data_IF_547299768446
#
_entry.id   IF_547299768446
#
_cell.length_a   1.000
_cell.length_b   1.000
_cell.length_c   1.000
_cell.angle_alpha   90.00
_cell.angle_beta   90.00
_cell.angle_gamma   90.00
#
_symmetry.space_group_name_H-M   'P 1'
#
loop_
_entity.id
_entity.type
_entity.pdbx_description
1 polymer ?
#
# COMPACT_ATOMS: atom_id res chain seq x y z
N UNK A 1 -7.50 4.52 -8.57
CA UNK A 1 -7.98 5.69 -8.65
C UNK A 1 -7.36 6.83 -9.61
N UNK A 2 -7.31 7.42 -10.54
CA UNK A 2 -7.07 8.27 -11.07
C UNK A 2 -7.69 9.33 -11.21
N UNK A 3 -7.08 9.62 -10.40
CA UNK A 3 -6.99 11.43 -9.76
C UNK A 3 -5.82 12.22 -9.82
N UNK A 4 -5.50 13.59 -10.42
CA UNK A 4 -5.58 14.84 -9.99
C UNK A 4 -5.51 15.70 -9.15
N UNK A 5 -4.47 15.84 -8.40
CA UNK A 5 -5.26 16.78 -7.24
C UNK A 5 -4.32 18.43 -7.67
N UNK A 6 -4.90 19.23 -7.71
CA UNK A 6 -4.63 20.67 -7.78
C UNK A 6 -4.31 21.58 -6.47
N UNK A 7 -3.35 21.96 -6.66
CA UNK A 7 -3.03 23.01 -5.06
C UNK A 7 -3.44 24.69 -5.38
N UNK A 8 -3.38 25.62 -4.76
CA UNK A 8 -3.51 26.92 -5.20
C UNK A 8 -2.73 27.30 -3.55
N UNK A 9 -2.28 28.17 -3.72
CA UNK A 9 -2.18 29.31 -2.34
C UNK A 9 -3.39 30.10 -1.80
N UNK A 10 -3.85 30.01 -0.81
CA UNK A 10 -5.21 30.56 0.38
C UNK A 10 -4.59 31.54 0.60
N UNK A 11 -5.34 32.57 0.66
CA UNK A 11 -5.13 33.74 1.68
C UNK A 11 -5.62 33.64 3.01
N UNK A 12 -6.34 32.20 3.34
CA UNK A 12 -6.47 31.63 4.89
C UNK A 12 -5.34 31.15 5.11
N UNK A 13 -6.01 31.19 6.70
CA UNK A 13 -4.52 30.90 7.51
C UNK A 13 -3.53 29.72 7.61
N UNK A 14 -4.29 28.66 6.92
CA UNK A 14 -3.85 27.43 6.23
C UNK A 14 -2.92 27.85 4.90
N UNK A 15 -3.75 28.73 3.98
CA UNK A 15 -2.38 28.84 3.28
C UNK A 15 -2.39 27.95 1.67
N UNK A 16 -3.09 26.87 1.96
CA UNK A 16 -3.52 25.61 1.07
C UNK A 16 -4.48 25.19 0.76
N UNK A 17 -5.44 25.54 -0.81
CA UNK A 17 -6.46 24.97 -1.15
C UNK A 17 -6.08 23.86 -2.42
N UNK A 18 -6.44 22.44 -1.92
CA UNK A 18 -6.84 21.19 -2.51
C UNK A 18 -7.67 20.91 -3.37
N UNK A 19 -7.68 20.54 -4.66
CA UNK A 19 -8.78 20.06 -5.39
C UNK A 19 -8.06 18.57 -5.96
N UNK A 20 -9.15 18.01 -5.52
CA UNK A 20 -9.62 16.09 -5.96
C UNK A 20 -9.69 16.03 -7.05
N UNK A 21 -9.77 16.05 -8.09
CA UNK A 21 -10.33 15.37 -9.42
C UNK A 21 -10.32 13.87 -9.81
N UNK A 22 -11.52 13.85 -10.01
CA UNK A 22 -11.33 12.25 -9.77
C UNK A 22 -12.58 11.48 -11.12
N UNK A 23 -11.98 10.42 -12.18
CA UNK A 23 -12.98 10.51 -13.10
C UNK A 23 -14.35 9.12 -12.45
N UNK A 24 -15.28 9.21 -12.52
CA UNK A 24 -16.50 9.13 -11.99
C UNK A 24 -16.39 6.73 -12.63
N UNK A 25 -15.90 6.89 -13.53
CA UNK A 25 -15.85 5.66 -14.14
C UNK A 25 -14.74 4.55 -14.29
N UNK A 26 -13.78 5.27 -13.62
CA UNK A 26 -12.36 4.23 -13.50
C UNK A 26 -12.28 3.82 -12.17
N UNK A 27 -12.73 2.18 -11.52
CA UNK A 27 -12.72 1.74 -10.67
C UNK A 27 -11.58 1.51 -10.24
N UNK A 28 -10.85 1.96 -8.74
CA UNK A 28 -9.83 1.28 -8.26
C UNK A 28 -9.45 0.03 -8.26
N UNK A 29 -8.27 -0.55 -8.71
CA UNK A 29 -7.58 -1.72 -8.63
C UNK A 29 -7.11 -2.41 -7.41
N UNK A 30 -7.67 -2.95 -6.80
CA UNK A 30 -7.55 -3.25 -5.66
C UNK A 30 -7.99 -4.65 -4.83
N UNK A 31 -6.51 -5.39 -4.81
CA UNK A 31 -7.05 -6.96 -4.06
C UNK A 31 -7.60 -7.26 -2.76
N UNK A 32 -6.13 -6.38 -2.06
CA UNK A 32 -6.30 -6.49 -0.90
C UNK A 32 -4.46 -5.88 -0.62
N UNK A 33 -4.61 -4.69 0.42
CA UNK A 33 -3.06 -3.91 0.38
C UNK A 33 -2.78 -4.55 1.68
N UNK A 34 -1.55 -4.60 1.57
CA UNK A 34 -0.24 -4.42 2.78
C UNK A 34 0.54 -2.84 2.68
N UNK A 35 0.44 -2.24 4.15
CA UNK A 35 1.27 -1.29 4.43
C UNK A 35 2.21 -1.43 5.19
N UNK A 36 3.10 -0.55 5.18
CA UNK A 36 3.95 -0.24 6.44
C UNK A 36 3.99 0.21 7.90
N UNK A 37 4.91 -0.29 8.73
CA UNK A 37 4.10 0.70 9.81
C UNK A 37 3.88 1.87 9.81
N UNK A 38 4.84 2.86 9.02
CA UNK A 38 4.59 4.40 8.97
C UNK A 38 3.06 4.79 8.23
N UNK A 39 2.50 3.77 8.12
CA UNK A 39 0.70 4.25 8.01
C UNK A 39 0.41 4.67 9.30
N UNK A 40 0.43 4.10 10.08
CA UNK A 40 0.14 5.04 11.99
C UNK A 40 0.42 6.15 12.22
N UNK A 41 1.47 6.62 11.61
CA UNK A 41 1.87 7.94 11.81
C UNK A 41 1.23 8.56 10.67
N UNK A 42 0.87 8.82 9.62
CA UNK A 42 0.13 9.23 8.31
C UNK A 42 -1.09 9.15 8.84
N UNK A 43 -1.99 8.18 9.40
CA UNK A 43 -3.17 7.70 9.72
C UNK A 43 -3.93 9.48 10.87
N UNK A 44 -2.35 9.54 11.94
CA UNK A 44 -2.53 10.01 13.15
C UNK A 44 -2.59 11.19 12.66
N UNK A 45 -1.42 11.58 11.48
CA UNK A 45 -1.13 12.94 11.30
C UNK A 45 -1.98 13.96 10.49
N UNK A 46 -3.43 13.05 9.37
CA UNK A 46 -4.30 13.69 8.99
C UNK A 46 -5.69 13.42 9.83
N UNK A 47 -5.61 13.14 11.19
CA UNK A 47 -6.60 12.75 11.71
C UNK A 47 -7.58 12.22 12.12
N UNK A 48 -7.07 10.89 11.85
CA UNK A 48 -7.68 9.53 11.24
C UNK A 48 -8.20 8.77 11.99
N UNK A 49 -8.90 7.90 12.93
CA UNK A 49 -9.43 7.43 13.96
C UNK A 49 -8.82 5.89 13.31
N UNK A 50 -8.30 5.51 14.20
CA UNK A 50 -7.41 3.77 14.17
C UNK A 50 -8.47 2.80 14.01
N UNK A 51 -9.50 3.08 15.32
CA UNK A 51 -11.00 2.43 15.05
C UNK A 51 -11.79 2.35 14.43
N UNK A 52 -12.06 3.78 13.25
CA UNK A 52 -12.24 3.63 12.29
C UNK A 52 -12.19 3.31 10.93
N UNK A 53 -11.48 3.43 11.27
CA UNK A 53 -10.19 3.01 9.87
C UNK A 53 -10.43 1.62 9.71
N UNK A 54 -10.21 0.63 10.71
CA UNK A 54 -9.94 -0.86 11.20
C UNK A 54 -11.38 -0.96 10.62
N UNK A 55 -12.10 -0.40 11.33
CA UNK A 55 -14.43 -0.91 10.76
C UNK A 55 -14.38 -0.41 9.73
N UNK A 56 -13.80 0.56 8.92
CA UNK A 56 -14.63 0.75 7.60
C UNK A 56 -14.04 0.54 6.69
N UNK A 57 -12.54 -0.03 6.81
CA UNK A 57 -11.85 -0.70 5.30
C UNK A 57 -11.55 -1.93 5.74
N UNK A 58 -12.19 -2.26 6.32
CA UNK A 58 -12.09 -4.04 6.51
C UNK A 58 -10.47 -4.38 6.75
N UNK A 59 -10.06 -4.01 7.93
CA UNK A 59 -8.75 -4.06 7.69
C UNK A 59 -8.17 -5.29 8.69
N UNK A 60 -7.12 -5.72 8.02
CA UNK A 60 -6.23 -6.91 9.87
C UNK A 60 -5.18 -6.43 10.03
N UNK A 61 -4.42 -7.12 10.95
CA UNK A 61 -3.01 -6.83 11.06
C UNK A 61 -2.00 -7.60 10.68
N UNK A 62 -0.74 -6.73 9.65
CA UNK A 62 0.00 -6.71 9.60
C UNK A 62 1.25 -6.69 10.46
N UNK A 63 2.30 -7.59 10.79
CA UNK A 63 3.44 -7.69 11.85
C UNK A 63 4.31 -7.57 10.82
N UNK A 64 4.85 -7.88 9.33
CA UNK A 64 5.88 -8.25 8.77
C UNK A 64 5.60 -9.43 7.61
N UNK A 65 6.11 -9.81 6.45
CA UNK A 65 6.30 -10.98 5.76
C UNK A 65 6.98 -12.24 5.53
N UNK A 66 6.38 -12.74 5.07
CA UNK A 66 6.68 -14.31 4.96
C UNK A 66 7.08 -14.85 3.47
N UNK A 67 7.98 -15.40 3.39
CA UNK A 67 8.67 -16.15 2.02
C UNK A 67 8.74 -17.10 2.26
N UNK A 68 8.05 -17.61 1.42
CA UNK A 68 8.03 -18.92 0.80
C UNK A 68 8.40 -20.04 -0.07
N UNK A 69 9.68 -20.50 0.04
CA UNK A 69 10.30 -21.45 -1.42
C UNK A 69 11.35 -20.07 -2.46
N UNK A 70 11.58 -19.28 -1.50
CA UNK A 70 12.50 -18.31 -2.44
C UNK A 70 14.20 -18.59 -2.41
N UNK A 71 14.69 -19.30 -1.02
CA UNK A 71 16.12 -19.42 -0.85
C UNK A 71 16.28 -20.44 -1.99
N UNK A 72 15.70 -21.89 -1.66
CA UNK A 72 16.20 -22.96 -2.14
C UNK A 72 15.05 -23.66 -2.93
N UNK A 73 13.87 -23.43 -2.76
CA UNK A 73 12.69 -23.86 -3.28
C UNK A 73 12.51 -25.58 -2.70
N UNK A 74 12.93 -25.43 -1.77
CA UNK A 74 12.71 -26.56 -1.00
C UNK A 74 11.29 -27.34 0.11
N UNK A 75 11.31 -28.11 0.32
CA UNK A 75 9.97 -27.82 1.13
C UNK A 75 10.79 -27.48 2.86
N UNK A 76 9.84 -26.99 3.27
CA UNK A 76 9.93 -26.12 4.43
C UNK A 76 11.34 -24.75 4.15
N UNK A 77 11.31 -24.49 2.88
CA UNK A 77 12.40 -23.09 2.83
C UNK A 77 11.42 -22.28 3.32
N UNK A 78 11.39 -21.56 4.21
CA UNK A 78 10.97 -20.08 4.83
C UNK A 78 12.03 -19.27 5.31
N UNK A 79 11.61 -18.37 5.08
CA UNK A 79 12.21 -17.02 5.98
C UNK A 79 11.05 -16.32 6.20
N UNK A 80 11.29 -15.45 7.35
CA UNK A 80 10.50 -14.00 8.08
C UNK A 80 10.94 -12.41 7.88
N UNK A 81 10.21 -11.43 7.28
CA UNK A 81 10.67 -10.09 7.83
C UNK A 81 10.16 -9.00 8.52
N UNK A 82 10.49 -9.56 9.54
CA UNK A 82 9.23 -9.07 10.92
C UNK A 82 9.47 -7.33 10.90
N UNK A 83 8.58 -6.78 11.39
CA UNK A 83 9.08 -5.02 11.47
C UNK A 83 9.38 -4.62 13.48
N UNK A 84 9.35 -5.58 13.81
CA UNK A 84 10.65 -5.46 14.91
C UNK A 84 11.94 -5.42 14.90
N UNK A 85 12.96 -4.56 14.66
CA UNK A 85 14.19 -4.19 14.81
C UNK A 85 14.77 -5.50 15.61
N UNK A 86 15.77 -6.41 15.25
CA UNK A 86 16.38 -6.70 16.51
C UNK A 86 17.33 -6.12 17.26
N UNK A 87 16.77 -6.53 19.00
CA UNK A 87 17.96 -6.18 19.65
C UNK A 87 19.40 -6.39 19.50
N UNK A 88 20.15 -5.24 19.54
CA UNK A 88 21.66 -4.53 19.64
C UNK A 88 21.85 -4.51 18.33
N UNK A 89 21.04 -4.98 17.45
CA UNK A 89 21.16 -4.54 16.14
C UNK A 89 22.73 -3.52 15.48
N UNK A 90 22.45 -2.50 16.22
CA UNK A 90 23.15 -1.23 15.93
C UNK A 90 24.54 -1.81 16.78
N UNK A 91 24.95 -2.70 17.47
CA UNK A 91 25.93 -2.92 18.25
C UNK A 91 26.86 -3.74 18.08
N UNK A 92 25.93 -4.64 17.47
CA UNK A 92 27.08 -5.98 16.69
C UNK A 92 26.59 -6.63 15.18
N UNK A 93 27.31 -7.07 14.62
CA UNK A 93 27.25 -8.08 13.79
C UNK A 93 26.03 -9.53 13.78
N UNK A 94 25.07 -9.36 13.77
CA UNK A 94 23.92 -10.54 14.56
C UNK A 94 23.88 -11.26 13.38
N UNK A 95 24.20 -11.02 11.96
CA UNK A 95 24.43 -12.14 10.95
C UNK A 95 25.48 -12.65 10.97
N UNK A 96 26.84 -12.58 11.36
CA UNK A 96 27.98 -13.21 11.77
C UNK A 96 27.49 -14.16 12.61
N UNK A 97 27.17 -13.81 14.22
CA UNK A 97 27.17 -14.47 15.31
C UNK A 97 25.74 -15.58 14.71
N UNK A 98 25.26 -15.26 13.77
CA UNK A 98 23.95 -16.08 13.43
C UNK A 98 24.67 -17.34 12.76
N UNK A 99 25.48 -17.02 11.35
CA UNK A 99 26.32 -17.83 10.34
C UNK A 99 27.28 -19.09 11.20
N UNK A 100 28.35 -18.76 12.54
CA UNK A 100 28.78 -19.10 13.45
C UNK A 100 27.92 -20.52 14.42
N UNK A 101 27.43 -19.82 14.81
CA UNK A 101 26.55 -20.46 15.99
C UNK A 101 24.93 -21.34 15.57
N UNK A 102 24.19 -20.38 14.75
CA UNK A 102 22.83 -21.12 14.40
C UNK A 102 22.41 -21.25 13.09
N UNK A 103 23.30 -21.43 12.27
CA UNK A 103 23.10 -21.16 10.84
C UNK A 103 22.00 -21.84 10.65
N UNK A 104 21.94 -23.21 11.10
CA UNK A 104 20.50 -24.51 11.01
C UNK A 104 18.92 -23.31 11.10
N UNK A 105 18.95 -22.53 12.03
CA UNK A 105 17.77 -21.96 12.41
C UNK A 105 17.36 -20.49 11.97
N UNK A 106 16.40 -20.49 11.32
CA UNK A 106 16.00 -18.93 10.84
C UNK A 106 16.17 -18.09 11.50
N UNK A 107 16.96 -17.46 11.15
CA UNK A 107 17.47 -15.43 11.37
C UNK A 107 16.17 -14.86 11.90
N UNK A 108 15.34 -14.92 11.36
CA UNK A 108 13.94 -13.97 11.82
C UNK A 108 13.78 -14.23 13.51
N UNK A 109 13.79 -16.10 14.00
CA UNK A 109 13.22 -17.02 14.91
C UNK A 109 14.05 -16.38 16.31
N UNK A 110 15.20 -16.22 15.86
CA UNK A 110 16.40 -16.12 16.78
C UNK A 110 16.17 -14.54 16.94
N UNK A 111 16.05 -13.48 15.87
CA UNK A 111 16.42 -12.08 16.56
C UNK A 111 14.80 -11.28 16.99
N UNK A 112 13.66 -11.63 16.79
CA UNK A 112 12.49 -11.29 16.63
C UNK A 112 11.19 -12.00 17.14
N UNK A 113 10.50 -12.05 18.24
CA UNK A 113 9.05 -12.51 18.33
C UNK A 113 8.42 -12.61 17.44
N UNK A 114 8.21 -11.97 16.48
CA UNK A 114 7.45 -11.62 15.04
C UNK A 114 6.94 -12.81 14.36
N UNK A 115 7.47 -13.73 13.77
CA UNK A 115 7.62 -15.25 13.19
C UNK A 115 6.30 -16.05 14.55
N UNK A 116 7.00 -15.83 15.61
CA UNK A 116 5.83 -17.23 16.87
C UNK A 116 4.89 -16.31 16.79
N UNK A 117 4.61 -14.98 17.21
CA UNK A 117 3.72 -14.34 17.01
C UNK A 117 2.54 -14.93 15.73
N UNK A 118 2.97 -14.46 14.66
CA UNK A 118 1.97 -14.68 13.29
C UNK A 118 1.72 -16.26 13.32
N UNK A 119 3.02 -17.29 13.28
CA UNK A 119 2.68 -18.71 13.55
C UNK A 119 1.51 -19.53 14.74
N UNK A 120 1.27 -18.21 15.78
CA UNK A 120 0.24 -18.56 16.12
C UNK A 120 -0.96 -17.94 16.44
N UNK A 121 -1.29 -16.98 15.23
CA UNK A 121 -2.48 -16.08 14.94
C UNK A 121 -2.72 -14.92 15.99
N UNK A 122 -1.73 -14.82 16.58
CA UNK A 122 -1.71 -13.56 17.69
C UNK A 122 -1.41 -12.42 17.11
N UNK A 123 -2.44 -11.42 17.22
CA UNK A 123 -2.14 -9.77 17.30
C UNK A 123 -1.33 -9.26 18.14
N UNK A 124 -0.91 -7.92 17.32
CA UNK A 124 0.36 -7.45 17.85
C UNK A 124 -0.14 -6.50 19.10
N UNK A 125 -1.33 -6.16 19.48
CA UNK A 125 -1.95 -5.63 20.48
C UNK A 125 -3.08 -5.96 20.92
N UNK A 126 -3.19 -5.92 22.49
CA UNK A 126 -4.79 -6.58 22.97
C UNK A 126 -6.00 -5.56 22.67
N UNK A 127 -6.98 -6.17 22.63
CA UNK A 127 -8.63 -5.31 22.64
C UNK A 127 -8.22 -3.69 23.32
N UNK A 128 -7.83 -3.99 24.67
CA UNK A 128 -7.95 -2.96 25.50
C UNK A 128 -6.25 -2.11 24.90
N UNK A 129 -6.01 -2.29 24.29
CA UNK A 129 -4.58 -1.01 23.74
C UNK A 129 -5.17 -0.07 23.08
N UNK A 130 -4.62 1.06 23.21
CA UNK A 130 -5.19 2.06 22.89
C UNK A 130 -4.70 2.48 21.40
N UNK A 131 -5.55 3.50 20.26
CA UNK A 131 -5.34 3.59 19.39
C UNK A 131 -3.93 3.34 19.04
N UNK A 132 -3.55 3.19 17.86
CA UNK A 132 -1.95 3.08 17.76
C UNK A 132 -1.02 2.81 18.04
N UNK A 133 -1.15 2.38 19.80
CA UNK A 133 -0.15 1.78 20.25
C UNK A 133 -0.19 0.38 20.37
N UNK A 134 0.62 -0.37 20.62
CA UNK A 134 1.07 -1.79 20.50
C UNK A 134 2.35 -2.50 21.48
N UNK A 135 1.86 -3.85 21.79
CA UNK A 135 3.29 -4.48 21.97
C UNK A 135 4.47 -4.86 20.92
N UNK A 136 3.67 -5.28 19.77
CA UNK A 136 4.87 -5.50 18.77
C UNK A 136 4.48 -4.31 17.25
N UNK A 137 5.66 -4.11 16.94
CA UNK A 137 5.68 -2.75 15.92
C UNK A 137 4.43 -4.22 14.74
N UNK A 138 3.32 -2.90 14.25
CA UNK A 138 2.70 -3.31 13.34
C UNK A 138 2.02 -2.45 12.05
N UNK A 139 1.92 -3.49 10.75
CA UNK A 139 1.34 -2.25 9.84
C UNK A 139 -0.68 -2.73 9.78
N UNK A 140 -1.04 -2.56 8.40
CA UNK A 140 -2.37 -3.16 8.09
C UNK A 140 -2.28 -3.84 6.76
N UNK A 141 -2.97 -4.71 6.67
CA UNK A 141 -3.46 -5.32 5.56
C UNK A 141 -4.71 -4.42 5.24
N UNK A 142 -5.44 -4.23 4.20
CA UNK A 142 -6.95 -3.30 4.25
C UNK A 142 -7.21 -3.36 2.39
N UNK A 143 -8.83 -3.48 2.66
CA UNK A 143 -9.68 -3.46 1.37
C UNK A 143 -9.18 -1.84 0.38
N UNK A 144 -8.13 -1.74 -0.56
CA UNK A 144 -8.18 -0.35 -1.32
C UNK A 144 -9.40 -0.22 -1.46
N UNK A 145 -10.28 -0.41 -2.10
CA UNK A 145 -11.79 0.09 -2.74
C UNK A 145 -12.19 0.96 -1.38
N UNK A 146 -12.49 0.55 -0.35
CA UNK A 146 -13.35 0.41 0.85
C UNK A 146 -12.20 2.15 1.55
N UNK A 147 -10.91 1.73 1.69
CA UNK A 147 -9.90 2.67 1.94
C UNK A 147 -9.97 4.08 0.94
N UNK A 148 -9.87 4.33 -0.44
CA UNK A 148 -10.16 4.88 -1.25
C UNK A 148 -11.54 5.92 -0.77
N UNK A 149 -12.42 5.23 -0.53
CA UNK A 149 -13.72 5.88 -0.46
C UNK A 149 -14.13 6.79 1.16
N UNK A 150 -13.11 5.68 2.11
CA UNK A 150 -13.05 6.15 3.90
C UNK A 150 -12.13 7.69 3.57
N UNK A 151 -11.07 7.40 2.53
CA UNK A 151 -10.03 8.76 2.61
C UNK A 151 -10.49 10.09 2.02
N UNK A 152 -11.95 9.73 1.50
CA UNK A 152 -12.15 10.09 0.31
C UNK A 152 -13.47 11.34 0.98
N UNK A 153 -13.85 10.90 2.10
CA UNK A 153 -15.17 11.29 2.38
C UNK A 153 -14.35 12.19 3.83
N UNK A 154 -13.24 11.59 4.21
CA UNK A 154 -12.42 12.39 5.49
C UNK A 154 -11.94 13.78 4.78
N UNK A 155 -11.56 13.40 3.69
CA UNK A 155 -10.53 14.50 2.58
C UNK A 155 -11.68 15.65 2.47
N UNK A 156 -12.75 15.42 2.29
CA UNK A 156 -14.03 16.61 1.97
C UNK A 156 -14.53 17.00 3.07
N UNK A 157 -14.68 16.15 4.47
CA UNK A 157 -15.63 16.94 5.56
C UNK A 157 -14.84 17.00 6.19
N UNK A 158 -13.22 16.50 6.57
CA UNK A 158 -12.47 17.38 7.66
C UNK A 158 -11.60 18.16 6.85
N UNK A 159 -11.10 17.83 5.84
CA UNK A 159 -9.51 18.28 5.40
C UNK A 159 -10.05 19.76 4.35
N UNK A 160 -11.30 19.65 4.30
CA UNK A 160 -11.68 20.45 3.08
C UNK A 160 -11.45 20.64 2.30
N UNK A 161 -10.89 19.28 1.47
CA UNK A 161 -10.34 19.13 -0.09
C UNK A 161 -11.83 19.48 -0.72
N UNK A 162 -11.39 19.81 -2.14
CA UNK A 162 -12.75 20.20 -3.18
C UNK A 162 -12.76 19.17 -4.04
N UNK A 163 -13.85 18.28 -4.13
CA UNK A 163 -13.78 16.93 -4.84
C UNK A 163 -14.84 17.19 -6.45
N UNK A 164 -14.21 17.07 -7.28
CA UNK A 164 -14.57 16.96 -8.74
C UNK A 164 -14.75 15.62 -9.34
N UNK A 165 -15.83 15.26 -9.66
CA UNK A 165 -15.79 13.98 -10.45
C UNK A 165 -15.99 14.53 -11.67
N UNK A 166 -15.16 14.13 -12.74
CA UNK A 166 -15.18 14.85 -13.65
C UNK A 166 -13.84 13.83 -14.71
N UNK A 167 -14.11 14.17 -15.84
CA UNK A 167 -12.88 13.48 -17.00
C UNK A 167 -11.85 14.66 -16.77
N UNK A 168 -10.66 14.63 -16.99
CA UNK A 168 -9.25 15.49 -17.72
C UNK A 168 -9.82 15.04 -19.46
N UNK A 169 -9.53 16.51 -19.66
CA UNK A 169 -9.90 16.18 -21.55
C UNK A 169 -8.76 16.68 -22.19
N UNK A 170 -7.93 17.45 -21.65
CA UNK A 170 -6.66 18.06 -21.86
C UNK A 170 -6.25 18.55 -20.88
N UNK A 171 -4.73 19.23 -20.98
CA UNK A 171 -3.78 20.13 -20.47
C UNK A 171 -3.34 21.59 -21.03
N UNK A 172 -4.01 22.50 -20.42
CA UNK A 172 -3.25 23.99 -21.09
C UNK A 172 -1.75 24.36 -19.99
N UNK A 173 -0.89 24.64 -20.63
CA UNK A 173 0.26 24.87 -20.65
C UNK A 173 0.22 26.71 -20.62
N UNK A 174 1.27 27.34 -19.99
CA UNK A 174 1.35 28.36 -19.42
C UNK A 174 2.78 29.03 -20.93
N UNK A 175 3.17 30.06 -21.38
CA UNK A 175 4.29 30.36 -22.11
C UNK A 175 5.61 29.56 -21.88
N UNK A 176 5.64 29.51 -20.44
CA UNK A 176 7.00 28.94 -19.99
C UNK A 176 6.82 27.41 -19.82
N UNK A 177 5.49 26.36 -20.13
CA UNK A 177 5.59 25.07 -20.21
C UNK A 177 5.31 24.89 -19.31
N UNK A 178 4.43 25.46 -18.13
CA UNK A 178 4.04 24.65 -16.89
C UNK A 178 2.96 24.56 -17.56
N UNK A 179 2.17 23.82 -16.57
CA UNK A 179 0.86 23.67 -16.91
C UNK A 179 -0.18 24.55 -16.04
N UNK A 180 -0.79 25.64 -16.59
CA UNK A 180 -1.90 26.53 -16.13
C UNK A 180 -2.84 25.89 -16.12
N UNK A 181 -3.71 24.49 -16.43
CA UNK A 181 -4.78 24.05 -15.46
C UNK A 181 -5.15 23.17 -16.88
N UNK A 182 -6.33 22.01 -15.98
CA UNK A 182 -6.72 20.44 -16.56
C UNK A 182 -8.15 21.25 -16.94
N UNK A 183 -8.16 21.20 -18.91
CA UNK A 183 -9.36 21.38 -19.52
C UNK A 183 -10.32 19.45 -18.92
N UNK A 184 -11.33 19.92 -18.01
CA UNK A 184 -12.52 18.79 -17.89
C UNK A 184 -13.37 19.08 -18.66
N UNK A 185 -14.52 17.93 -18.94
CA UNK A 185 -15.26 17.08 -19.97
C UNK A 185 -16.64 18.84 -19.67
N UNK A 186 -16.62 18.74 -18.33
CA UNK A 186 -18.28 19.02 -17.58
C UNK A 186 -18.10 20.34 -16.61
N UNK A 187 -16.84 20.46 -16.25
CA UNK A 187 -16.43 21.68 -15.30
C UNK A 187 -15.74 23.04 -16.04
N UNK A 188 -15.05 22.64 -17.04
CA UNK A 188 -14.42 23.78 -17.93
C UNK A 188 -13.02 23.29 -17.27
N UNK A 189 -12.30 24.61 -17.19
CA UNK A 189 -10.65 24.19 -16.66
C UNK A 189 -10.45 24.48 -15.25
N UNK A 190 -9.75 23.68 -14.86
CA UNK A 190 -8.99 23.81 -13.18
C UNK A 190 -8.01 24.26 -13.11
N UNK A 191 -7.55 25.67 -12.69
CA UNK A 191 -6.44 25.74 -12.63
C UNK A 191 -5.53 25.60 -11.33
N UNK A 192 -4.40 25.40 -11.19
CA UNK A 192 -3.85 25.13 -10.14
C UNK A 192 -2.22 26.11 -10.28
N UNK A 193 -1.49 25.44 -8.66
CA UNK A 193 -0.41 26.38 -8.86
C UNK A 193 0.84 24.92 -8.74
N UNK A 194 0.57 23.65 -8.37
CA UNK A 194 1.16 22.95 -8.54
C UNK A 194 -0.24 21.52 -8.91
N UNK A 195 0.13 20.63 -9.39
CA UNK A 195 -0.23 19.74 -10.09
C UNK A 195 0.31 18.03 -9.62
N UNK A 196 -0.16 17.09 -9.15
CA UNK A 196 0.04 15.73 -8.63
C UNK A 196 -0.87 14.96 -10.08
N UNK A 197 -0.33 14.29 -10.12
CA UNK A 197 -0.57 13.41 -11.01
C UNK A 197 -0.67 12.01 -10.38
N UNK A 198 -1.63 11.35 -10.23
CA UNK A 198 -2.34 10.13 -9.49
C UNK A 198 -3.40 9.22 -10.49
N UNK A 199 -2.62 9.55 -12.45
CA UNK A 199 -3.52 8.59 -12.70
C UNK A 199 -3.04 7.40 -13.81
N UNK A 200 -1.73 7.04 -12.68
CA UNK A 200 -1.49 5.77 -12.26
C UNK A 200 -0.65 5.44 -14.20
N UNK A 201 -0.74 3.86 -14.69
CA UNK A 201 -0.31 4.10 -15.99
C UNK A 201 -0.83 4.68 -17.14
N UNK A 202 -2.08 5.33 -17.40
CA UNK A 202 -2.30 6.73 -17.90
C UNK A 202 -1.20 7.25 -18.28
N UNK A 203 -0.79 8.04 -16.91
CA UNK A 203 0.26 8.95 -16.40
C UNK A 203 0.08 10.45 -17.62
N UNK A 204 -1.03 10.82 -17.15
CA UNK A 204 -2.03 12.00 -18.22
C UNK A 204 -0.91 13.18 -18.02
N UNK A 205 -0.03 13.53 -17.45
CA UNK A 205 0.95 15.05 -17.19
C UNK A 205 2.09 14.38 -17.72
N UNK A 206 2.37 13.85 -17.11
CA UNK A 206 4.38 13.23 -16.89
C UNK A 206 4.82 12.87 -18.31
N UNK A 207 3.49 11.81 -18.68
CA UNK A 207 4.02 11.28 -20.07
C UNK A 207 3.81 11.75 -21.31
N UNK A 208 1.82 11.76 -21.01
CA UNK A 208 1.19 12.26 -21.72
C UNK A 208 1.11 13.71 -22.72
N UNK A 209 1.25 14.33 -21.68
CA UNK A 209 1.57 16.26 -21.26
C UNK A 209 2.63 16.52 -21.85
N UNK A 210 4.20 16.10 -21.18
CA UNK A 210 5.28 16.55 -21.04
C UNK A 210 5.92 15.22 -22.04
N UNK A 211 5.45 14.36 -22.43
CA UNK A 211 6.05 13.19 -23.71
C UNK A 211 7.07 12.49 -22.72
N UNK A 212 7.47 12.71 -21.68
CA UNK A 212 8.15 11.88 -20.64
C UNK A 212 8.22 10.50 -20.85
N UNK A 213 9.57 9.66 -21.56
CA UNK A 213 9.14 8.52 -22.09
C UNK A 213 9.34 7.62 -20.89
N UNK A 214 8.26 6.81 -20.90
CA UNK A 214 8.54 5.31 -20.05
C UNK A 214 9.90 4.69 -20.42
N UNK A 215 10.75 4.24 -19.08
CA UNK A 215 11.61 3.73 -19.37
C UNK A 215 11.61 2.11 -18.76
N UNK A 216 11.81 1.47 -19.83
CA UNK A 216 11.05 -0.37 -19.51
C UNK A 216 12.85 -0.43 -19.03
N UNK A 217 12.48 -1.25 -17.72
CA UNK A 217 13.78 -2.15 -16.73
C UNK A 217 13.36 -3.84 -16.86
N UNK A 218 12.73 -4.39 -17.93
CA UNK A 218 12.10 -5.49 -18.38
C UNK A 218 13.29 -6.43 -18.15
N UNK A 219 14.48 -6.23 -18.94
CA UNK A 219 15.08 -6.95 -18.70
C UNK A 219 16.13 -7.47 -17.10
N UNK A 220 16.17 -6.74 -16.29
CA UNK A 220 16.09 -6.57 -14.76
C UNK A 220 14.95 -6.90 -14.14
N UNK A 221 13.72 -6.29 -13.94
CA UNK A 221 12.11 -6.79 -13.46
C UNK A 221 11.39 -7.61 -14.54
N UNK A 222 12.17 -8.72 -14.95
CA UNK A 222 11.06 -9.47 -15.89
C UNK A 222 9.67 -9.53 -15.63
N UNK A 223 9.34 -9.72 -14.63
CA UNK A 223 7.64 -9.67 -14.21
C UNK A 223 6.46 -8.35 -14.85
N UNK A 224 6.14 -8.84 -15.34
CA UNK A 224 5.03 -7.65 -16.34
C UNK A 224 3.47 -8.10 -16.33
N UNK A 225 3.13 -9.01 -15.57
CA UNK A 225 1.83 -9.45 -15.64
C UNK A 225 1.49 -9.87 -14.23
N UNK A 226 0.21 -9.77 -14.17
CA UNK A 226 -0.51 -9.93 -12.75
C UNK A 226 -1.70 -10.15 -12.65
N UNK A 227 -2.38 -11.59 -12.40
CA UNK A 227 -3.62 -11.71 -12.08
C UNK A 227 -3.61 -11.75 -10.43
N UNK A 228 -5.09 -11.20 -10.22
CA UNK A 228 -5.49 -10.81 -8.99
C UNK A 228 -7.06 -10.95 -8.65
N UNK A 229 -6.92 -11.65 -7.40
CA UNK A 229 -8.08 -12.21 -7.10
C UNK A 229 -8.53 -11.87 -5.33
N UNK A 230 -10.21 -11.99 -5.00
CA UNK A 230 -10.82 -12.28 -3.92
C UNK A 230 -11.16 -13.41 -3.56
N UNK A 231 -10.71 -13.68 -2.83
CA UNK A 231 -10.92 -15.14 -2.21
C UNK A 231 -11.25 -15.48 -0.91
N UNK A 232 -12.71 -16.00 -0.69
CA UNK A 232 -13.56 -16.23 0.12
C UNK A 232 -12.83 -17.25 1.09
N UNK A 233 -12.70 -17.25 2.65
CA UNK A 233 -12.66 -17.90 3.23
C UNK A 233 -13.38 -19.25 3.52
N UNK A 234 -12.94 -20.49 3.15
CA UNK A 234 -13.64 -21.53 3.51
C UNK A 234 -14.52 -21.51 4.82
N UNK A 235 -14.18 -21.23 5.87
CA UNK A 235 -14.78 -21.57 7.01
C UNK A 235 -14.60 -19.92 7.90
N UNK A 236 -15.98 -19.56 8.27
CA UNK A 236 -16.16 -18.39 9.18
C UNK A 236 -14.96 -18.05 10.25
N UNK A 237 -14.95 -19.21 10.65
CA UNK A 237 -13.28 -19.38 11.78
C UNK A 237 -12.17 -19.54 11.40
N UNK A 238 -11.84 -19.32 10.24
CA UNK A 238 -10.60 -19.30 9.49
C UNK A 238 -9.70 -17.91 10.49
N UNK A 239 -8.73 -18.74 10.84
CA UNK A 239 -7.55 -17.23 10.86
C UNK A 239 -6.97 -16.75 9.83
N UNK A 240 -7.12 -15.30 10.43
CA UNK A 240 -6.48 -14.13 9.43
C UNK A 240 -5.27 -14.15 9.89
N UNK A 241 -4.06 -14.61 8.95
CA UNK A 241 -3.24 -14.28 8.64
C UNK A 241 -2.42 -13.10 9.00
N UNK A 242 -1.75 -12.51 9.85
CA UNK A 242 -1.16 -11.37 10.35
C UNK A 242 0.10 -11.22 10.26
N UNK A 243 0.18 -11.77 8.88
CA UNK A 243 1.56 -11.26 7.86
C UNK A 243 0.82 -11.51 6.55
N UNK A 244 1.52 -10.91 5.45
CA UNK A 244 1.82 -11.05 4.11
C UNK A 244 2.27 -12.50 3.59
N UNK A 245 1.77 -12.98 3.12
CA UNK A 245 2.62 -14.50 2.37
C UNK A 245 3.20 -14.50 1.53
N UNK A 246 4.39 -14.42 0.75
CA UNK A 246 4.64 -14.33 -0.95
C UNK A 246 5.37 -16.05 -0.92
N UNK A 247 4.91 -16.84 -1.62
CA UNK A 247 5.10 -18.03 -1.95
C UNK A 247 5.80 -17.61 -3.33
N UNK A 248 7.35 -18.33 -3.47
CA UNK A 248 7.83 -18.32 -5.11
C UNK A 248 7.60 -19.38 -5.84
N UNK A 249 7.08 -19.04 -7.29
CA UNK A 249 6.74 -19.87 -8.30
C UNK A 249 7.93 -20.01 -9.37
N UNK A 250 8.09 -21.26 -10.16
CA UNK A 250 8.74 -21.31 -11.37
C UNK A 250 8.85 -19.93 -12.03
N UNK A 251 8.17 -19.16 -12.00
CA UNK A 251 8.28 -17.81 -13.10
C UNK A 251 7.78 -16.38 -12.29
N UNK A 252 7.56 -16.41 -11.15
CA UNK A 252 7.09 -15.43 -10.70
C UNK A 252 6.74 -15.96 -9.41
N UNK A 253 5.60 -15.21 -8.54
CA UNK A 253 5.46 -15.32 -7.19
C UNK A 253 4.08 -14.83 -6.71
N UNK A 254 3.54 -15.67 -5.79
CA UNK A 254 2.29 -15.66 -5.38
C UNK A 254 2.15 -14.67 -4.01
N UNK A 255 1.33 -13.73 -3.90
CA UNK A 255 0.90 -12.80 -2.32
C UNK A 255 0.09 -13.46 -2.45
N UNK A 256 -0.31 -13.73 -1.21
CA UNK A 256 -1.99 -13.92 -0.29
C UNK A 256 -1.53 -12.44 1.15
N UNK A 257 -2.88 -12.32 1.22
CA UNK A 257 -3.06 -11.33 2.35
C UNK A 257 -4.28 -10.76 2.95
N UNK A 258 -4.70 -11.73 4.24
CA UNK A 258 -5.62 -11.84 4.60
C UNK A 258 -6.49 -10.17 5.35
N UNK A 259 -7.46 -10.20 5.07
CA UNK A 259 -8.83 -9.42 5.45
C UNK A 259 -9.81 -10.00 5.99
N UNK A 260 -10.25 -9.54 7.03
CA UNK A 260 -11.11 -9.95 7.92
C UNK A 260 -12.81 -10.32 7.21
N UNK A 261 -12.69 -10.20 5.75
CA UNK A 261 -14.03 -10.84 5.40
C UNK A 261 -13.45 -11.90 3.72
N UNK A 262 -12.02 -11.72 3.68
CA UNK A 262 -11.56 -12.24 2.49
C UNK A 262 -10.52 -12.69 2.32
N UNK A 263 -9.64 -13.14 1.51
CA UNK A 263 -8.37 -13.31 0.94
C UNK A 263 -8.08 -12.88 -0.38
N UNK A 264 -7.43 -11.30 -0.26
CA UNK A 264 -6.53 -10.81 -1.62
C UNK A 264 -5.22 -11.62 -1.92
N UNK A 265 -5.84 -12.72 -2.84
CA UNK A 265 -4.60 -13.04 -3.73
C UNK A 265 -4.01 -12.73 -5.09
N UNK A 266 -3.08 -13.01 -5.45
CA UNK A 266 -2.63 -12.93 -6.74
C UNK A 266 -1.00 -13.08 -6.70
N UNK A 267 -1.13 -13.29 -8.74
CA UNK A 267 0.29 -14.12 -9.11
C UNK A 267 0.96 -12.82 -9.78
N UNK A 268 2.03 -13.32 -9.63
CA UNK A 268 3.23 -12.40 -10.82
C UNK A 268 3.22 -12.76 -12.04
N UNK A 269 3.74 -13.17 -12.87
CA UNK A 269 4.23 -13.87 -13.80
C UNK A 269 5.05 -12.96 -15.06
N UNK A 270 6.15 -13.94 -15.63
CA UNK A 270 6.67 -13.54 -16.63
C UNK A 270 5.14 -13.82 -17.85
N UNK A 271 4.23 -12.95 -18.67
CA UNK A 271 3.33 -13.00 -19.30
C UNK A 271 3.99 -14.26 -20.07
N UNK A 272 3.30 -14.76 -20.35
CA UNK A 272 3.46 -15.77 -21.69
C UNK A 272 3.68 -15.12 -23.20
N UNK A 273 4.62 -14.52 -23.83
CA UNK A 273 4.90 -14.27 -25.05
C UNK A 273 3.73 -15.22 -26.35
#
# INVERSE_FOLDING_TARGET
ISAVAAGHRSTSASGLRVTLLESPDVAPIGVGEGTWPSMRDTLRKIGVSETDFIRECDVSFKQGSRFDGWATGEAGDRYFHPFVLPQGYTETSLVEAWLQRHAGLPFADLVSYQPRLCAQGRAPKQKATPEFAAVANYAYHLDAGKFGLFLRGHCIERLGVRHVLDHVIGVNSRDNGDIASLQTKLNGPLAGDLFVDCTGMQSLLLGKHFDVAFLSRKHVLFNDSALAVQVPYADENSSIASQTISTAQSSGWVWDIGLPTRRGVGLRDVGGG
#
